data_IF_591798945568
#
_entry.id   IF_591798945568
#
_cell.length_a   1.000
_cell.length_b   1.000
_cell.length_c   1.000
_cell.angle_alpha   90.00
_cell.angle_beta   90.00
_cell.angle_gamma   90.00
#
_symmetry.space_group_name_H-M   'P 1'
#
loop_
_entity.id
_entity.type
_entity.pdbx_description
1 polymer ?
#
# COMPACT_ATOMS: atom_id res chain seq x y z
N UNK A 1 -2.85 -11.18 1.32
CA UNK A 1 -2.41 -11.86 2.07
C UNK A 1 -2.95 -11.26 4.04
N UNK A 2 -3.57 -12.62 4.34
CA UNK A 2 -4.19 -12.10 5.68
C UNK A 2 -3.16 -12.00 7.03
N UNK A 3 -2.33 -13.01 7.05
CA UNK A 3 -1.63 -12.92 8.05
C UNK A 3 -0.41 -13.33 8.10
N UNK A 4 1.14 -12.58 8.46
CA UNK A 4 2.33 -13.63 8.02
C UNK A 4 3.19 -13.98 9.72
N UNK A 5 2.81 -15.24 9.73
CA UNK A 5 3.66 -15.87 11.25
C UNK A 5 5.14 -16.25 11.02
N UNK A 6 5.81 -15.79 11.77
CA UNK A 6 7.05 -15.92 12.51
C UNK A 6 6.89 -16.59 13.73
N UNK A 7 8.00 -18.41 13.62
CA UNK A 7 7.81 -19.11 15.10
C UNK A 7 6.60 -19.08 15.62
N UNK A 8 5.01 -19.29 14.85
CA UNK A 8 4.08 -18.76 15.83
C UNK A 8 3.38 -17.92 16.12
N UNK A 9 4.31 -16.62 15.74
CA UNK A 9 3.81 -15.43 16.16
C UNK A 9 3.44 -14.45 14.86
N UNK A 10 2.48 -13.61 14.89
CA UNK A 10 1.49 -12.97 14.06
C UNK A 10 2.77 -11.71 13.90
N UNK A 11 3.59 -11.62 12.67
CA UNK A 11 4.10 -10.39 12.64
C UNK A 11 4.04 -9.26 11.86
N UNK A 12 3.08 -9.12 11.15
CA UNK A 12 2.28 -8.90 9.82
C UNK A 12 1.16 -9.40 9.74
N UNK A 13 0.27 -8.57 8.87
CA UNK A 13 -1.06 -8.56 8.51
C UNK A 13 -1.38 -7.63 7.71
N UNK A 14 -2.78 -8.27 6.61
CA UNK A 14 -3.47 -7.33 5.62
C UNK A 14 -2.07 -6.79 4.80
N UNK A 15 -1.10 -7.63 4.49
CA UNK A 15 -0.50 -7.38 3.12
C UNK A 15 -1.17 -7.02 1.91
N UNK A 16 -0.87 -5.68 1.26
CA UNK A 16 -1.51 -5.69 -0.28
C UNK A 16 -0.90 -4.48 -0.83
N UNK A 17 -0.92 -4.54 -1.51
CA UNK A 17 -0.50 -3.34 -3.09
C UNK A 17 -1.14 -2.37 -2.77
N UNK A 18 -0.95 -1.27 -2.66
CA UNK A 18 -1.67 0.21 -3.29
C UNK A 18 -1.12 0.84 -4.08
N UNK A 19 -1.84 1.09 -5.15
CA UNK A 19 -1.54 1.91 -5.91
C UNK A 19 -2.21 3.57 -5.86
N UNK A 20 -1.69 4.95 -6.58
CA UNK A 20 -2.95 6.24 -6.20
C UNK A 20 -2.51 6.85 -7.19
N UNK A 21 -2.85 7.25 -8.52
CA UNK A 21 -3.07 7.77 -9.53
C UNK A 21 -3.49 9.54 -9.70
N UNK A 22 -3.39 10.21 -9.98
CA UNK A 22 -3.51 11.35 -10.51
C UNK A 22 -4.18 11.88 -11.71
N UNK A 23 -4.92 12.59 -12.71
CA UNK A 23 -5.19 13.23 -13.86
C UNK A 23 -4.23 14.04 -14.34
N UNK A 24 -3.18 14.40 -13.47
CA UNK A 24 -2.44 15.67 -13.42
C UNK A 24 -1.32 15.46 -13.37
N UNK A 25 -0.07 15.73 -14.13
CA UNK A 25 1.39 15.82 -13.58
C UNK A 25 1.75 16.07 -12.27
N UNK A 26 2.92 15.54 -11.33
CA UNK A 26 2.71 16.73 -10.33
C UNK A 26 3.58 17.56 -10.53
N UNK A 27 3.25 18.93 -9.78
CA UNK A 27 3.15 19.90 -9.64
C UNK A 27 3.44 20.29 -8.20
N UNK A 28 4.56 21.08 -7.91
CA UNK A 28 5.13 21.81 -6.57
C UNK A 28 4.47 22.61 -5.58
N UNK A 29 3.01 23.25 -6.56
CA UNK A 29 2.34 24.37 -6.03
C UNK A 29 0.61 23.64 -6.05
N UNK A 30 0.52 22.46 -6.49
CA UNK A 30 -1.30 21.69 -6.60
C UNK A 30 -1.60 21.27 -5.33
N UNK A 31 -2.52 22.16 -4.32
CA UNK A 31 -2.86 22.06 -3.19
C UNK A 31 -4.86 21.20 -3.30
N UNK A 32 -4.75 20.97 -4.56
CA UNK A 32 -6.10 20.42 -4.42
C UNK A 32 -6.17 19.44 -5.95
N UNK A 33 -5.18 18.04 -5.89
CA UNK A 33 -5.59 17.20 -6.55
C UNK A 33 -6.24 15.78 -6.09
N UNK A 34 -7.71 15.54 -6.80
CA UNK A 34 -8.25 14.45 -6.68
C UNK A 34 -7.53 13.13 -7.04
N UNK A 35 -7.36 12.24 -6.47
CA UNK A 35 -6.34 11.16 -6.89
C UNK A 35 -7.31 9.72 -6.76
N UNK A 36 -7.14 8.74 -7.63
CA UNK A 36 -7.65 7.40 -6.95
C UNK A 36 -6.82 6.34 -6.87
N UNK A 37 -7.44 5.81 -6.02
CA UNK A 37 -6.69 4.58 -4.94
C UNK A 37 -7.02 3.32 -5.63
N UNK A 38 -6.20 2.64 -5.95
CA UNK A 38 -6.00 1.11 -6.25
C UNK A 38 -5.54 0.01 -5.67
N UNK A 39 -6.46 -1.10 -4.97
CA UNK A 39 -5.65 -2.05 -4.35
C UNK A 39 -5.16 -3.30 -5.41
N UNK A 40 -4.48 -4.44 -5.30
CA UNK A 40 -3.99 -5.04 -5.94
C UNK A 40 -4.64 -6.38 -5.34
N UNK A 41 -5.54 -6.68 -6.15
CA UNK A 41 -6.00 -8.09 -6.21
C UNK A 41 -5.15 -9.03 -6.75
N UNK A 42 -4.70 -10.52 -5.90
CA UNK A 42 -4.43 -11.75 -6.37
C UNK A 42 -5.14 -12.73 -7.30
N UNK A 43 -4.83 -13.07 -8.78
CA UNK A 43 -5.31 -13.76 -9.25
C UNK A 43 -5.09 -15.22 -9.32
N UNK A 44 -3.65 -15.20 -9.28
CA UNK A 44 -2.79 -16.56 -9.07
C UNK A 44 -1.91 -16.80 -7.84
N UNK A 45 -1.87 -17.48 -7.37
CA UNK A 45 -0.11 -18.05 -6.62
C UNK A 45 0.50 -19.08 -6.53
N UNK A 46 1.56 -19.41 -7.25
CA UNK A 46 2.42 -20.41 -7.74
C UNK A 46 3.38 -20.32 -6.61
N UNK A 47 3.99 -21.76 -6.18
CA UNK A 47 5.36 -21.98 -5.98
C UNK A 47 6.31 -22.43 -7.14
N UNK A 48 7.02 -21.42 -7.39
CA UNK A 48 8.29 -21.63 -8.65
C UNK A 48 9.38 -22.87 -8.47
N UNK A 49 9.78 -22.23 -6.89
CA UNK A 49 10.59 -23.72 -6.43
C UNK A 49 10.17 -23.52 -4.70
N UNK A 50 10.63 -24.80 -4.65
CA UNK A 50 10.26 -25.91 -3.40
C UNK A 50 11.56 -26.63 -2.80
N UNK A 51 12.38 -26.18 -1.84
CA UNK A 51 13.37 -26.84 -1.35
C UNK A 51 14.65 -26.16 0.02
N UNK A 52 14.99 -27.44 0.56
CA UNK A 52 15.63 -26.98 1.65
C UNK A 52 16.48 -25.65 2.26
N UNK A 53 17.03 -25.12 0.91
CA UNK A 53 17.78 -24.08 0.79
C UNK A 53 17.00 -22.67 0.79
N UNK A 54 15.85 -22.32 0.01
CA UNK A 54 15.34 -22.05 -0.96
C UNK A 54 14.06 -21.93 -1.33
N UNK A 55 12.69 -21.42 -1.00
CA UNK A 55 11.33 -21.68 -1.43
C UNK A 55 11.34 -20.07 -1.80
N UNK A 56 10.19 -20.47 -3.47
CA UNK A 56 10.02 -19.28 -4.07
C UNK A 56 8.22 -19.01 -4.83
N UNK A 57 7.57 -17.82 -3.68
CA UNK A 57 6.05 -17.92 -4.47
C UNK A 57 5.99 -17.10 -5.19
N UNK A 58 5.27 -17.16 -6.49
CA UNK A 58 4.90 -16.33 -7.53
C UNK A 58 3.05 -15.97 -6.81
N UNK A 59 3.28 -14.35 -6.67
CA UNK A 59 1.92 -13.86 -6.90
C UNK A 59 1.45 -13.01 -8.28
N UNK A 60 0.39 -13.04 -8.87
CA UNK A 60 0.14 -12.12 -10.19
C UNK A 60 -1.37 -11.91 -9.70
N UNK A 61 -1.58 -10.43 -10.10
CA UNK A 61 -3.02 -9.81 -10.40
C UNK A 61 -3.01 -8.80 -11.11
N UNK A 62 -3.54 -7.52 -10.57
CA UNK A 62 -4.07 -6.50 -11.49
C UNK A 62 -4.39 -5.46 -10.25
N UNK A 63 -4.13 -4.46 -10.14
CA UNK A 63 -4.72 -3.39 -9.71
C UNK A 63 -6.40 -2.53 -9.72
N UNK A 64 -7.22 -3.07 -9.32
CA UNK A 64 -8.50 -2.61 -9.06
C UNK A 64 -8.96 -1.47 -7.88
N UNK A 65 -9.73 -0.28 -8.71
CA UNK A 65 -10.24 0.73 -7.44
C UNK A 65 -11.39 -0.07 -6.72
N UNK A 66 -11.29 -0.27 -5.21
CA UNK A 66 -12.30 -0.72 -4.67
C UNK A 66 -12.75 0.67 -3.69
N UNK A 67 -13.10 1.97 -4.21
CA UNK A 67 -13.70 3.14 -3.56
C UNK A 67 -14.86 3.16 -2.24
N UNK A 68 -15.37 1.55 -2.00
CA UNK A 68 -16.24 1.07 -0.78
C UNK A 68 -15.48 1.06 0.34
N UNK A 69 -14.75 0.65 0.42
CA UNK A 69 -14.17 -0.07 1.82
C UNK A 69 -12.70 0.43 2.51
N UNK A 70 -12.25 2.33 2.39
CA UNK A 70 -11.64 2.58 3.22
C UNK A 70 -12.22 3.56 3.78
N UNK A 71 -13.54 3.70 3.58
CA UNK A 71 -14.12 5.32 4.83
C UNK A 71 -14.88 4.53 5.97
N UNK A 72 -14.85 3.17 6.36
CA UNK A 72 -15.31 3.01 7.30
C UNK A 72 -14.29 2.97 8.90
N UNK A 73 -12.88 2.98 8.70
CA UNK A 73 -11.92 3.02 9.87
C UNK A 73 -11.29 3.90 10.67
N UNK A 74 -12.23 5.49 9.85
CA UNK A 74 -11.74 7.09 10.39
C UNK A 74 -12.49 7.96 10.10
N UNK A 75 -13.78 7.38 10.69
CA UNK A 75 -14.96 8.70 10.74
C UNK A 75 -15.41 8.57 12.17
N UNK A 76 -14.74 9.36 12.80
CA UNK A 76 -15.56 9.81 14.05
C UNK A 76 -14.92 11.52 14.40
N UNK A 77 -16.14 12.35 14.00
CA UNK A 77 -16.33 13.53 14.22
C UNK A 77 -15.74 14.33 12.80
N UNK A 78 -16.70 14.90 11.83
CA UNK A 78 -16.96 16.05 11.74
C UNK A 78 -18.38 16.32 11.02
N UNK A 79 -18.87 17.30 11.22
CA UNK A 79 -20.27 17.38 10.95
C UNK A 79 -20.70 17.99 9.71
N UNK A 80 -21.46 17.26 9.00
CA UNK A 80 -22.60 17.56 7.76
C UNK A 80 -22.45 19.31 7.52
N UNK A 81 -22.12 19.69 6.10
CA UNK A 81 -22.86 20.91 5.66
C UNK A 81 -23.21 20.08 4.11
N UNK A 82 -24.43 20.29 3.93
CA UNK A 82 -25.17 20.48 2.99
C UNK A 82 -24.86 21.39 1.58
N UNK A 83 -24.15 20.87 1.11
CA UNK A 83 -23.97 21.90 -0.31
C UNK A 83 -25.04 21.11 -1.79
N UNK A 84 -25.71 21.39 -2.38
CA UNK A 84 -26.06 21.63 -3.52
C UNK A 84 -25.78 21.25 -4.52
N UNK A 85 -26.25 20.21 -5.13
CA UNK A 85 -26.53 19.52 -6.55
C UNK A 85 -26.00 20.46 -7.73
N UNK A 86 -24.69 19.41 -8.73
CA UNK A 86 -24.48 19.27 -9.64
C UNK A 86 -24.48 17.84 -10.38
N UNK A 87 -25.53 17.33 -11.18
CA UNK A 87 -26.01 16.35 -12.14
C UNK A 87 -24.51 15.69 -12.91
N UNK A 88 -23.58 15.03 -12.24
CA UNK A 88 -22.49 14.61 -12.82
C UNK A 88 -23.14 13.11 -13.65
N UNK A 89 -22.47 13.15 -14.84
CA UNK A 89 -23.15 11.92 -15.44
C UNK A 89 -22.99 10.48 -14.92
N UNK A 90 -23.78 9.55 -14.32
CA UNK A 90 -23.72 8.27 -13.68
C UNK A 90 -22.98 7.28 -14.31
N UNK A 91 -22.99 7.60 -15.87
CA UNK A 91 -22.01 6.19 -16.84
C UNK A 91 -20.69 6.27 -16.79
N UNK A 92 -20.06 7.79 -16.50
CA UNK A 92 -18.28 7.59 -16.06
C UNK A 92 -18.02 6.81 -14.71
N UNK A 93 -18.87 6.89 -13.67
CA UNK A 93 -18.33 6.50 -12.39
C UNK A 93 -18.55 5.30 -12.23
N UNK A 94 -19.40 4.44 -13.06
CA UNK A 94 -19.51 2.76 -12.87
C UNK A 94 -18.54 2.37 -13.29
N UNK A 95 -17.87 2.75 -14.88
CA UNK A 95 -16.63 2.23 -15.80
C UNK A 95 -15.07 2.60 -15.04
N UNK A 96 -15.63 3.47 -14.00
CA UNK A 96 -14.08 4.21 -13.34
C UNK A 96 -13.96 2.68 -11.86
N UNK A 97 -14.94 2.78 -11.31
CA UNK A 97 -15.07 1.41 -10.45
C UNK A 97 -14.98 0.00 -10.63
N UNK A 98 -14.72 -0.06 -11.51
CA UNK A 98 -14.56 -1.39 -12.10
C UNK A 98 -13.11 -1.92 -12.96
N UNK A 99 -12.49 -0.72 -13.22
CA UNK A 99 -11.03 -1.10 -13.94
C UNK A 99 -9.85 -1.50 -13.45
N UNK A 100 -9.54 -2.53 -13.98
CA UNK A 100 -8.30 -3.64 -14.04
C UNK A 100 -7.45 -2.73 -14.61
N UNK A 101 -6.02 -3.00 -13.99
CA UNK A 101 -4.87 -1.74 -14.58
C UNK A 101 -3.88 -2.20 -14.04
N UNK A 102 -2.51 -1.89 -14.51
CA UNK A 102 -1.38 -1.98 -13.70
C UNK A 102 -1.06 -3.43 -13.14
N UNK A 103 -1.13 -4.30 -14.14
CA UNK A 103 -0.70 -5.75 -13.77
C UNK A 103 0.13 -6.43 -13.12
N UNK A 104 0.52 -6.60 -12.53
CA UNK A 104 1.58 -6.94 -11.03
C UNK A 104 1.87 -8.48 -11.20
N UNK A 105 3.39 -9.06 -10.93
CA UNK A 105 4.19 -9.91 -10.68
C UNK A 105 4.96 -9.83 -9.58
N UNK A 106 4.62 -10.35 -7.84
CA UNK A 106 5.17 -10.22 -6.70
C UNK A 106 6.09 -11.60 -7.00
N UNK A 107 7.36 -11.86 -6.32
CA UNK A 107 7.90 -13.13 -6.34
C UNK A 107 8.91 -13.02 -4.70
N UNK A 108 8.14 -14.07 -3.92
CA UNK A 108 8.86 -13.62 -2.43
C UNK A 108 10.00 -14.93 -2.38
N UNK A 109 11.11 -14.51 -1.76
CA UNK A 109 11.87 -15.36 -1.83
C UNK A 109 12.03 -16.01 -0.08
N UNK A 110 12.38 -17.08 0.41
CA UNK A 110 12.37 -17.54 1.50
C UNK A 110 13.54 -17.91 1.44
N UNK A 111 14.50 -17.89 2.84
CA UNK A 111 15.64 -18.91 2.28
C UNK A 111 15.63 -19.55 3.97
N UNK A 112 16.21 -20.91 3.77
CA UNK A 112 16.69 -21.78 4.60
C UNK A 112 17.49 -21.14 5.79
N UNK A 113 17.03 -20.95 6.95
CA UNK A 113 17.80 -20.50 8.15
C UNK A 113 18.15 -18.91 8.31
N UNK A 114 17.23 -18.18 7.29
CA UNK A 114 17.09 -16.66 7.48
C UNK A 114 15.74 -16.12 8.12
N UNK A 115 15.43 -15.06 8.69
CA UNK A 115 14.69 -14.38 8.69
C UNK A 115 13.57 -13.77 8.12
N UNK A 116 15.22 -13.34 6.81
CA UNK A 116 15.11 -12.18 6.21
C UNK A 116 14.18 -13.02 4.76
N UNK A 117 13.02 -12.40 4.34
CA UNK A 117 12.00 -12.43 3.09
C UNK A 117 12.60 -11.01 2.07
N UNK A 118 12.82 -11.58 0.59
CA UNK A 118 12.97 -10.98 0.03
C UNK A 118 11.84 -10.91 -1.08
N UNK A 119 11.31 -9.53 -1.20
CA UNK A 119 9.99 -9.51 -2.15
C UNK A 119 10.86 -8.84 -3.45
N UNK A 120 10.53 -9.32 -4.99
CA UNK A 120 10.48 -8.32 -5.66
C UNK A 120 9.16 -8.19 -6.95
N UNK A 121 8.91 -7.07 -6.76
CA UNK A 121 7.65 -6.21 -7.32
C UNK A 121 7.85 -5.57 -8.92
N UNK A 122 7.18 -6.91 -9.93
CA UNK A 122 7.29 -6.20 -11.27
C UNK A 122 5.74 -5.75 -11.41
N UNK A 123 6.12 -4.90 -12.54
CA UNK A 123 4.70 -4.57 -13.06
C UNK A 123 4.69 -4.28 -14.56
N UNK A 124 4.01 -4.07 -14.84
CA UNK A 124 3.76 -3.19 -16.62
C UNK A 124 2.18 -2.20 -16.28
N UNK A 125 3.09 -0.77 -16.94
CA UNK A 125 2.32 -0.27 -17.15
C UNK A 125 1.40 0.23 -18.42
N UNK A 126 0.40 -0.10 -18.22
CA UNK A 126 -0.84 -0.44 -19.34
C UNK A 126 -1.93 0.66 -19.38
N UNK A 127 -1.70 1.68 -18.65
CA UNK A 127 -2.37 3.04 -18.34
C UNK A 127 -2.21 4.00 -19.64
N UNK A 128 -3.39 5.03 -19.30
CA UNK A 128 -2.85 5.94 -20.66
C UNK A 128 -1.54 7.14 -19.99
N UNK A 129 -0.95 7.47 -21.07
CA UNK A 129 0.34 8.24 -20.42
C UNK A 129 -0.13 10.28 -20.40
N UNK A 130 -1.85 10.14 -20.73
CA UNK A 130 -2.06 11.77 -20.88
C UNK A 130 -2.48 12.04 -19.13
N UNK A 131 -3.10 10.96 -18.77
CA UNK A 131 -4.48 10.63 -17.84
C UNK A 131 -3.85 9.93 -16.30
N UNK A 132 -3.16 9.13 -16.59
CA UNK A 132 -2.93 8.07 -15.22
C UNK A 132 -1.58 8.33 -14.63
N UNK A 133 -1.43 9.88 -14.33
CA UNK A 133 -0.34 9.37 -13.60
C UNK A 133 -0.02 8.82 -12.31
N UNK A 134 1.33 8.01 -11.90
CA UNK A 134 1.49 7.01 -10.76
C UNK A 134 1.75 8.02 -9.54
N UNK A 135 1.05 8.66 -8.87
CA UNK A 135 1.22 9.08 -7.67
C UNK A 135 2.09 8.50 -6.13
N UNK A 136 1.67 7.26 -6.42
CA UNK A 136 2.53 6.22 -5.22
C UNK A 136 2.28 4.99 -5.92
N UNK A 137 3.31 3.72 -5.51
CA UNK A 137 3.24 2.77 -5.14
C UNK A 137 3.52 2.01 -4.48
N UNK A 138 3.27 0.97 -4.10
CA UNK A 138 3.72 0.22 -3.02
C UNK A 138 3.15 -0.72 -2.17
N UNK A 139 3.42 -1.27 -0.72
CA UNK A 139 2.60 -2.37 -0.15
C UNK A 139 2.60 -1.72 1.43
N UNK A 140 1.49 -1.61 1.32
CA UNK A 140 0.98 -1.70 2.98
C UNK A 140 1.02 -3.08 3.76
N UNK A 141 1.35 -3.26 5.13
CA UNK A 141 1.62 -3.92 6.40
C UNK A 141 1.00 -3.63 7.35
N UNK A 142 -0.16 -4.29 8.42
CA UNK A 142 -0.05 -3.74 9.47
C UNK A 142 0.86 -4.70 10.36
N UNK A 143 1.10 -4.10 11.51
CA UNK A 143 2.21 -4.51 11.93
C UNK A 143 1.91 -4.45 13.46
N UNK A 144 1.72 -5.82 14.25
CA UNK A 144 1.36 -5.82 15.31
C UNK A 144 2.63 -5.36 16.35
N UNK A 145 2.73 -3.64 16.98
CA UNK A 145 3.80 -3.68 17.71
C UNK A 145 3.25 -3.98 19.06
N UNK A 146 4.03 -4.87 19.79
CA UNK A 146 4.07 -5.47 21.15
C UNK A 146 4.91 -4.64 22.18
N UNK A 147 6.05 -3.72 21.76
CA UNK A 147 7.20 -3.14 22.73
C UNK A 147 6.30 -2.18 23.57
N UNK A 148 6.55 -1.33 24.49
CA UNK A 148 6.12 -0.39 24.90
C UNK A 148 6.31 0.94 23.76
N UNK A 149 5.61 1.74 24.22
CA UNK A 149 5.41 3.20 22.99
C UNK A 149 6.70 3.81 22.55
N UNK A 150 7.03 4.21 23.95
CA UNK A 150 8.39 4.74 23.25
C UNK A 150 9.89 3.69 23.17
N UNK A 151 9.58 2.57 22.76
CA UNK A 151 10.22 1.39 22.66
C UNK A 151 10.37 0.74 20.93
N UNK A 152 9.33 1.77 20.13
CA UNK A 152 8.79 1.42 18.99
C UNK A 152 9.14 2.19 17.98
N UNK A 153 9.96 1.57 17.34
CA UNK A 153 10.86 1.88 16.01
C UNK A 153 10.61 1.48 14.47
N UNK A 154 10.99 2.21 13.33
CA UNK A 154 10.63 1.80 12.08
C UNK A 154 12.12 2.27 11.62
N UNK A 155 13.13 1.24 10.95
CA UNK A 155 14.33 1.24 10.73
C UNK A 155 14.00 1.00 9.16
N UNK A 156 14.54 1.93 8.63
CA UNK A 156 14.84 1.85 7.21
C UNK A 156 16.30 1.95 6.61
N UNK A 157 16.95 0.72 5.32
CA UNK A 157 18.06 1.45 5.18
C UNK A 157 18.01 2.44 4.34
N UNK A 158 19.20 2.79 3.83
CA UNK A 158 19.12 3.65 2.48
C UNK A 158 20.12 2.69 1.69
N UNK A 159 20.09 3.33 0.02
CA UNK A 159 20.84 2.55 -0.96
C UNK A 159 22.11 2.82 -0.65
N UNK A 160 22.86 3.78 0.31
CA UNK A 160 24.33 4.41 0.37
C UNK A 160 24.94 3.25 1.78
N UNK A 161 24.11 2.44 2.20
CA UNK A 161 24.14 1.55 3.53
C UNK A 161 24.04 2.28 4.84
N UNK A 162 23.50 3.31 4.78
CA UNK A 162 23.10 3.99 6.36
C UNK A 162 21.51 3.72 6.62
N UNK A 163 21.37 3.47 7.75
CA UNK A 163 20.08 2.95 8.58
C UNK A 163 19.13 4.41 9.15
N UNK A 164 18.33 4.57 8.67
CA UNK A 164 17.39 5.78 9.57
C UNK A 164 16.13 5.15 9.87
N UNK A 165 16.13 5.55 11.77
CA UNK A 165 15.36 5.16 12.09
C UNK A 165 14.72 6.27 12.87
N UNK A 166 12.96 5.62 12.91
CA UNK A 166 12.07 6.57 13.37
C UNK A 166 11.01 5.90 14.70
N UNK A 167 10.62 6.87 15.79
CA UNK A 167 9.81 6.41 16.66
C UNK A 167 8.35 5.92 15.77
N UNK A 168 8.02 5.29 16.02
CA UNK A 168 6.19 5.42 15.58
C UNK A 168 5.11 5.63 16.55
N UNK A 169 5.73 6.18 17.67
CA UNK A 169 4.68 7.24 18.47
C UNK A 169 4.71 8.40 17.72
N UNK A 170 3.54 9.00 17.33
CA UNK A 170 3.12 10.48 17.40
C UNK A 170 3.77 11.09 17.63
N UNK A 171 4.34 12.02 17.61
CA UNK A 171 4.75 12.89 18.06
C UNK A 171 3.82 14.30 18.87
N UNK A 172 3.14 13.85 19.33
CA UNK A 172 1.60 14.67 20.26
C UNK A 172 1.94 15.23 21.69
N UNK A 173 2.58 16.09 21.90
CA UNK A 173 3.11 16.82 23.27
C UNK A 173 4.63 17.07 23.44
N UNK A 174 5.42 16.71 21.96
CA UNK A 174 6.48 17.94 22.56
C UNK A 174 6.23 19.37 21.97
N UNK A 175 6.10 19.67 23.12
CA UNK A 175 5.65 21.46 23.76
C UNK A 175 7.02 22.07 23.32
N UNK A 176 7.55 22.56 22.75
CA UNK A 176 8.59 23.13 22.44
C UNK A 176 8.88 24.40 23.61
N UNK A 177 9.63 23.82 24.41
CA UNK A 177 10.02 25.25 25.53
C UNK A 177 10.42 25.74 25.04
N UNK A 178 9.82 27.10 24.32
CA UNK A 178 10.46 28.05 24.50
C UNK A 178 11.15 28.89 25.36
#
# INVERSE_FOLDING_TARGET
MDSLLYKGTKVGEKARLICSTQSEPIQENTSQISFTRYIGEIKSVTIERFGSVRALVKLEGVHRNRNREIETSHAENNQVSHSKGNQVNHSDENSLNNREWLPFVVRLYFYGGSEQVKMVHSFVYDGDQKKDFIRSLGIRFDIPMREALYNRHIAFSCADGGVWSEPVQPLIGRRMLT
#
